data_IF_445370829935
#
_entry.id   IF_445370829935
#
_cell.length_a   1.000
_cell.length_b   1.000
_cell.length_c   1.000
_cell.angle_alpha   90.00
_cell.angle_beta   90.00
_cell.angle_gamma   90.00
#
_symmetry.space_group_name_H-M   'P 1'
#
loop_
_entity.id
_entity.type
_entity.pdbx_description
1 polymer ?
#
# COMPACT_ATOMS: atom_id res chain seq x y z
N UNK A 1 -14.14 14.31 20.26
CA UNK A 1 -12.48 13.45 20.29
C UNK A 1 -11.34 14.80 21.08
N UNK A 2 -10.79 14.62 21.88
CA UNK A 2 -9.68 15.34 22.25
C UNK A 2 -8.56 15.25 21.73
N UNK A 3 -7.66 16.36 21.78
CA UNK A 3 -5.97 16.31 20.83
C UNK A 3 -5.52 15.24 20.27
N UNK A 4 -5.24 14.32 21.67
CA UNK A 4 -4.54 13.33 21.60
C UNK A 4 -5.54 11.79 21.36
N UNK A 5 -6.69 11.82 21.02
CA UNK A 5 -7.26 11.08 20.75
C UNK A 5 -7.34 11.06 19.17
N UNK A 6 -7.46 11.87 18.34
CA UNK A 6 -7.18 12.37 17.07
C UNK A 6 -6.23 12.16 16.91
N UNK A 7 -5.11 12.97 17.09
CA UNK A 7 -3.58 12.06 16.76
C UNK A 7 -3.22 10.65 16.78
N UNK A 8 -3.72 10.07 17.85
CA UNK A 8 -3.89 8.79 18.05
C UNK A 8 -4.51 7.71 16.36
N UNK A 9 -5.67 8.46 16.58
CA UNK A 9 -6.48 8.13 14.97
C UNK A 9 -5.91 8.32 13.96
N UNK A 10 -5.33 9.17 13.83
CA UNK A 10 -4.25 9.45 12.62
C UNK A 10 -3.28 8.64 12.44
N UNK A 11 -2.87 8.32 13.42
CA UNK A 11 -0.97 7.43 13.06
C UNK A 11 -1.73 6.15 13.11
N UNK A 12 -2.93 5.77 13.80
CA UNK A 12 -3.42 4.30 13.52
C UNK A 12 -4.36 4.14 12.14
N UNK A 13 -4.69 5.19 11.57
CA UNK A 13 -5.27 5.12 9.96
C UNK A 13 -4.27 4.80 9.32
N UNK A 14 -3.23 5.57 9.23
CA UNK A 14 -2.10 5.87 8.27
C UNK A 14 -1.26 4.06 8.12
N UNK A 15 -0.80 3.70 9.74
CA UNK A 15 -0.49 2.63 9.60
C UNK A 15 -0.96 1.40 9.39
N UNK A 16 -2.47 0.90 9.31
CA UNK A 16 -3.28 0.13 8.74
C UNK A 16 -3.80 0.13 7.51
N UNK A 17 -3.89 1.15 7.14
CA UNK A 17 -3.72 1.49 5.50
C UNK A 17 -2.12 1.04 4.63
N UNK A 18 -0.96 1.73 5.43
CA UNK A 18 0.09 1.61 5.12
C UNK A 18 0.28 -0.33 4.74
N UNK A 19 -0.14 -0.62 5.97
CA UNK A 19 0.05 -2.44 5.75
C UNK A 19 -0.96 -3.07 5.15
N UNK A 20 -2.16 -2.59 4.81
CA UNK A 20 -2.86 -3.16 3.80
C UNK A 20 -2.23 -2.93 2.28
N UNK A 21 -1.48 -1.54 1.91
CA UNK A 21 -0.51 -1.73 0.77
C UNK A 21 0.36 -2.02 0.48
N UNK A 22 1.15 -2.49 1.74
CA UNK A 22 2.43 -3.44 1.52
C UNK A 22 1.77 -4.76 1.03
N UNK A 23 0.97 -5.11 1.75
CA UNK A 23 0.68 -6.40 1.90
C UNK A 23 -0.33 -7.00 0.51
N UNK A 24 -1.00 -5.49 -0.09
CA UNK A 24 -1.74 -5.83 -1.46
C UNK A 24 -0.66 -6.21 -2.45
N UNK A 25 0.54 -4.91 -2.54
CA UNK A 25 1.72 -5.20 -3.83
C UNK A 25 2.35 -6.14 -3.48
N UNK A 26 2.77 -6.45 -2.21
CA UNK A 26 3.51 -8.04 -2.31
C UNK A 26 2.74 -9.41 -3.04
N UNK A 27 1.61 -9.01 -2.26
CA UNK A 27 0.63 -10.21 -3.16
C UNK A 27 0.25 -10.38 -4.47
N UNK A 28 0.13 -9.01 -5.35
CA UNK A 28 0.03 -8.99 -6.64
C UNK A 28 1.78 -9.14 -7.28
N UNK A 29 2.69 -8.91 -6.65
CA UNK A 29 3.90 -9.01 -7.18
C UNK A 29 4.14 -10.92 -7.21
N UNK A 30 3.67 -11.17 -6.22
CA UNK A 30 3.99 -13.03 -6.02
C UNK A 30 2.83 -13.57 -7.13
N UNK A 31 1.50 -13.20 -7.15
CA UNK A 31 0.59 -13.60 -8.59
C UNK A 31 1.43 -13.41 -9.77
N UNK A 32 1.38 -12.60 -10.28
CA UNK A 32 2.51 -12.18 -11.17
C UNK A 32 4.02 -13.32 -11.42
N UNK A 33 4.48 -13.64 -10.37
CA UNK A 33 5.17 -14.55 -10.66
C UNK A 33 5.43 -15.66 -10.61
N UNK A 34 4.20 -16.00 -9.90
CA UNK A 34 3.29 -17.63 -9.88
C UNK A 34 3.06 -17.55 -11.36
N UNK A 35 1.96 -16.69 -12.12
CA UNK A 35 1.41 -16.96 -13.54
C UNK A 35 2.49 -16.35 -14.36
N UNK A 36 3.57 -16.74 -14.25
CA UNK A 36 5.17 -16.44 -14.98
C UNK A 36 4.29 -15.54 -16.12
N UNK A 37 4.09 -13.99 -15.32
CA UNK A 37 3.78 -13.34 -16.15
C UNK A 37 5.20 -12.07 -16.08
N UNK A 38 6.49 -12.74 -16.79
CA UNK A 38 7.88 -12.35 -16.01
C UNK A 38 7.95 -10.61 -16.89
N UNK A 39 7.27 -10.37 -17.70
CA UNK A 39 7.55 -8.98 -18.66
C UNK A 39 6.72 -7.88 -17.98
N UNK A 40 5.46 -8.16 -17.45
CA UNK A 40 4.67 -7.59 -16.54
C UNK A 40 5.40 -6.77 -15.01
N UNK A 41 6.04 -8.28 -15.04
CA UNK A 41 6.90 -8.12 -13.56
C UNK A 41 8.31 -7.11 -13.62
N UNK A 42 8.53 -7.54 -14.64
CA UNK A 42 10.50 -6.40 -14.92
C UNK A 42 9.64 -5.26 -15.43
N UNK A 43 8.67 -5.14 -15.95
CA UNK A 43 8.26 -4.15 -16.16
C UNK A 43 7.65 -2.87 -14.59
N UNK A 44 7.35 -3.41 -13.80
CA UNK A 44 6.71 -3.29 -12.73
C UNK A 44 7.79 -2.88 -11.78
N UNK A 45 9.01 -3.87 -11.75
CA UNK A 45 10.41 -3.37 -11.48
C UNK A 45 10.93 -2.76 -11.69
N UNK A 46 10.98 -2.40 -12.78
CA UNK A 46 12.68 -1.59 -13.08
C UNK A 46 12.14 -0.48 -13.75
N UNK A 47 11.01 -0.25 -14.29
CA UNK A 47 10.25 0.93 -15.24
C UNK A 47 9.97 1.95 -14.11
N UNK A 48 10.40 3.31 -14.01
CA UNK A 48 9.83 3.85 -12.75
C UNK A 48 8.64 4.34 -13.07
N UNK A 49 7.96 4.81 -14.35
CA UNK A 49 6.92 5.03 -14.57
C UNK A 49 6.02 4.36 -14.32
N UNK A 50 6.16 2.94 -14.54
CA UNK A 50 5.53 1.59 -13.80
C UNK A 50 5.15 0.84 -12.83
N UNK A 51 6.48 1.66 -12.54
CA UNK A 51 6.50 1.09 -10.83
C UNK A 51 5.47 2.05 -9.92
N UNK A 52 5.54 3.57 -10.43
CA UNK A 52 4.72 4.34 -9.84
C UNK A 52 3.53 4.26 -9.99
N UNK A 53 3.03 3.86 -11.36
CA UNK A 53 1.81 3.50 -11.97
C UNK A 53 1.22 2.56 -11.16
N UNK A 54 1.99 1.66 -10.85
CA UNK A 54 1.25 0.19 -9.85
C UNK A 54 1.02 0.51 -8.52
N UNK A 55 2.14 1.38 -7.69
CA UNK A 55 1.82 2.02 -6.51
C UNK A 55 0.66 2.42 -6.35
N UNK A 56 0.16 3.44 -7.52
CA UNK A 56 -0.90 4.57 -7.32
C UNK A 56 -1.72 3.62 -7.59
N UNK A 57 -1.88 2.55 -8.32
CA UNK A 57 -3.08 1.73 -8.21
C UNK A 57 -3.48 0.98 -7.33
N UNK A 58 -2.20 0.45 -6.20
CA UNK A 58 -2.78 -0.46 -4.74
C UNK A 58 -3.34 0.91 -3.96
N UNK A 59 -3.04 2.21 -4.19
CA UNK A 59 -3.25 3.15 -3.36
C UNK A 59 -4.67 3.58 -3.87
N UNK A 60 -4.95 3.76 -4.77
CA UNK A 60 -6.58 3.53 -4.92
C UNK A 60 -7.58 3.47 -4.97
N UNK A 61 -6.80 1.47 -5.38
CA UNK A 61 -7.85 0.49 -4.99
C UNK A 61 -8.50 0.59 -3.36
N UNK A 62 -7.29 0.52 -2.70
CA UNK A 62 -7.43 0.64 -1.52
C UNK A 62 -8.25 1.58 -0.75
N UNK A 63 -7.60 2.97 -1.36
CA UNK A 63 -8.87 4.23 -0.91
C UNK A 63 -10.38 3.71 -1.38
N UNK A 64 -10.68 3.40 -1.85
CA UNK A 64 -12.22 3.21 -2.35
C UNK A 64 -12.86 2.27 -1.33
N UNK A 65 -12.12 1.31 -0.43
CA UNK A 65 -12.36 0.23 0.61
C UNK A 65 -11.95 0.64 2.27
N UNK A 66 -11.60 1.50 2.09
CA UNK A 66 -10.74 1.51 3.42
C UNK A 66 -12.03 1.26 4.31
N UNK A 67 -12.82 2.84 4.13
CA UNK A 67 -13.84 3.14 5.12
C UNK A 67 -14.88 2.04 5.64
N UNK A 68 -15.18 1.52 4.09
CA UNK A 68 -16.46 0.16 4.13
C UNK A 68 -15.60 -0.45 5.37
N UNK A 69 -14.51 -1.40 4.37
CA UNK A 69 -13.80 -2.19 5.60
C UNK A 69 -13.41 -2.51 6.93
N UNK A 70 -13.21 -0.70 6.96
CA UNK A 70 -12.88 -0.23 8.54
C UNK A 70 -14.12 -0.25 9.29
N UNK A 71 -15.36 0.17 8.64
CA UNK A 71 -16.63 -0.13 9.50
C UNK A 71 -17.46 -1.59 9.48
N UNK A 72 -16.96 -2.42 8.95
CA UNK A 72 -17.09 -3.84 8.96
C UNK A 72 -16.49 -4.25 10.10
N UNK A 73 -15.06 -4.12 10.44
CA UNK A 73 -14.09 -4.38 10.94
C UNK A 73 -14.30 -3.80 12.47
N UNK A 74 -15.86 -2.64 12.37
CA UNK A 74 -15.95 -1.94 13.64
C UNK A 74 -14.56 -0.74 14.50
N UNK A 75 -14.05 -0.57 13.73
CA UNK A 75 -12.72 0.17 13.77
C UNK A 75 -13.49 1.32 13.30
N UNK A 76 -12.36 2.64 13.91
CA UNK A 76 -12.91 4.20 13.93
C UNK A 76 -12.43 4.92 13.03
N UNK A 77 -10.84 4.36 12.46
CA UNK A 77 -9.44 4.68 11.73
C UNK A 77 -10.47 5.08 10.28
N UNK A 78 -10.03 5.98 9.71
CA UNK A 78 -10.98 6.59 8.15
C UNK A 78 -9.87 7.25 7.15
N UNK A 79 -10.19 7.22 6.00
CA UNK A 79 -8.96 7.53 4.58
C UNK A 79 -9.10 8.97 5.22
N UNK A 80 -9.85 9.90 5.64
CA UNK A 80 -9.59 10.88 5.69
C UNK A 80 -8.46 11.65 6.81
N UNK A 81 -7.84 10.49 7.35
CA UNK A 81 -7.07 10.28 8.73
C UNK A 81 -5.59 9.80 8.24
N UNK A 82 -5.77 9.30 6.63
CA UNK A 82 -4.22 8.74 6.71
C UNK A 82 -3.73 10.08 5.40
N UNK A 83 -2.33 9.11 6.15
CA UNK A 83 -1.47 10.23 5.45
C UNK A 83 -0.50 9.78 4.54
N UNK A 84 -1.08 9.96 3.40
CA UNK A 84 -1.05 9.23 2.33
C UNK A 84 0.22 9.54 1.17
N UNK A 85 0.90 10.95 1.93
CA UNK A 85 2.19 10.55 1.51
C UNK A 85 3.34 9.81 2.20
N UNK A 86 3.39 9.48 3.03
CA UNK A 86 3.68 8.89 4.07
C UNK A 86 3.28 7.07 3.75
N UNK A 87 1.99 6.99 3.57
CA UNK A 87 2.01 5.39 2.82
C UNK A 87 3.23 5.80 1.76
N UNK A 88 3.03 6.80 0.66
CA UNK A 88 3.70 6.91 -0.45
C UNK A 88 4.91 6.29 -0.72
N UNK A 89 5.57 7.36 0.42
CA UNK A 89 6.81 6.88 0.93
C UNK A 89 7.30 5.44 1.06
N UNK A 90 6.76 4.85 2.26
CA UNK A 90 6.79 3.65 2.46
C UNK A 90 6.39 2.53 1.37
N UNK A 91 5.35 2.62 0.66
CA UNK A 91 5.59 1.75 -0.11
C UNK A 91 6.41 1.66 -1.71
N UNK A 92 7.07 3.02 -1.91
CA UNK A 92 8.32 2.76 -2.41
C UNK A 92 9.27 2.39 -1.87
N UNK A 93 9.50 2.60 -0.64
CA UNK A 93 10.46 2.03 -0.09
C UNK A 93 10.50 0.41 0.35
N UNK A 94 9.24 -0.59 0.33
CA UNK A 94 8.96 -1.74 0.01
C UNK A 94 9.34 -2.36 -1.25
N UNK A 95 8.80 -1.87 -2.71
CA UNK A 95 9.26 -1.77 -3.84
C UNK A 95 10.64 -2.28 -3.92
N UNK A 96 11.65 -1.05 -3.34
CA UNK A 96 13.01 -1.17 -3.08
C UNK A 96 13.58 -1.89 -2.67
N UNK A 97 13.20 -2.50 -2.00
CA UNK A 97 13.36 -4.10 -0.86
C UNK A 97 13.04 -5.25 -1.84
N UNK A 98 11.83 -5.01 -2.31
CA UNK A 98 11.61 -6.41 -2.96
C UNK A 98 12.38 -6.63 -4.42
N UNK A 99 12.61 -5.46 -4.54
CA UNK A 99 13.89 -5.64 -6.37
C UNK A 99 15.21 -6.40 -5.59
N UNK A 100 15.73 -6.23 -4.83
CA UNK A 100 17.01 -6.11 -3.89
C UNK A 100 16.94 -7.48 -3.59
N UNK A 101 15.94 -7.83 -2.60
CA UNK A 101 15.74 -9.33 -2.54
C UNK A 101 15.56 -10.26 -3.53
N UNK A 102 14.57 -9.95 -4.44
CA UNK A 102 14.13 -10.69 -5.39
C UNK A 102 15.32 -11.10 -6.51
N UNK A 103 16.05 -10.29 -6.75
CA UNK A 103 17.76 -10.20 -7.37
C UNK A 103 18.81 -11.22 -6.59
N UNK A 104 19.21 -11.23 -5.26
CA UNK A 104 19.35 -12.13 -4.58
C UNK A 104 18.89 -13.35 -4.78
#
# INVERSE_FOLDING_TARGET
MNSNETKSIKESSTNIFTAMAKNLYISGIRIYKEQEELEVLAAIMLDSDRTESYLLHVKDYLAKRFDEHMKEEGKRERLIYVDMDKVMHEMRYVHTQALLFSMS
#
